data_IF_202976806783
#
_entry.id   IF_202976806783
#
_cell.length_a   1.000
_cell.length_b   1.000
_cell.length_c   1.000
_cell.angle_alpha   90.00
_cell.angle_beta   90.00
_cell.angle_gamma   90.00
#
_symmetry.space_group_name_H-M   'P 1'
#
loop_
_entity.id
_entity.type
_entity.pdbx_description
1 polymer ?
#
# COMPACT_ATOMS: atom_id res chain seq x y z
N UNK A 1 -24.15 15.48 17.15
CA UNK A 1 -23.64 14.47 18.03
C UNK A 1 -24.98 13.81 18.67
N UNK A 2 -25.96 14.10 17.78
CA UNK A 2 -27.04 13.92 18.64
C UNK A 2 -27.68 12.12 18.67
N UNK A 3 -27.03 11.30 17.55
CA UNK A 3 -27.93 9.65 17.33
C UNK A 3 -26.79 8.98 18.39
N UNK A 4 -25.68 9.23 19.05
CA UNK A 4 -25.24 8.36 19.84
C UNK A 4 -23.87 7.04 18.96
N UNK A 5 -24.19 7.11 17.91
CA UNK A 5 -23.83 6.26 16.96
C UNK A 5 -21.96 6.00 16.83
N UNK A 6 -21.57 7.42 17.17
CA UNK A 6 -20.09 7.62 17.33
C UNK A 6 -19.22 7.07 17.49
N UNK A 7 -18.54 5.60 16.66
CA UNK A 7 -17.65 4.31 17.13
C UNK A 7 -15.84 5.62 17.40
N UNK A 8 -15.60 5.66 18.47
CA UNK A 8 -14.18 6.04 18.53
C UNK A 8 -12.66 4.60 18.58
N UNK A 9 -12.32 4.62 17.94
CA UNK A 9 -10.97 3.75 17.86
C UNK A 9 -9.59 5.01 18.11
N UNK A 10 -8.95 4.34 18.90
CA UNK A 10 -7.71 5.00 19.66
C UNK A 10 -6.83 4.12 18.52
N UNK A 11 -5.91 5.07 18.34
CA UNK A 11 -4.58 4.67 17.50
C UNK A 11 -3.60 4.49 18.36
N UNK A 12 -2.75 3.50 18.33
CA UNK A 12 -1.49 3.61 19.54
C UNK A 12 -0.41 4.21 18.88
N UNK A 13 0.55 3.99 19.27
CA UNK A 13 2.40 4.52 18.98
C UNK A 13 2.26 3.90 18.45
N UNK A 14 2.43 2.79 18.10
CA UNK A 14 2.90 1.96 17.17
C UNK A 14 2.18 2.37 15.90
N UNK A 15 1.24 2.28 15.59
CA UNK A 15 0.85 3.23 14.37
C UNK A 15 1.20 4.95 13.28
N UNK A 16 1.28 4.59 12.45
CA UNK A 16 2.14 5.96 11.57
C UNK A 16 0.70 6.71 11.46
N UNK A 17 0.66 7.65 11.80
CA UNK A 17 -0.30 8.48 10.79
C UNK A 17 -0.29 9.92 10.33
N UNK A 18 0.63 9.87 9.14
CA UNK A 18 1.07 10.45 8.38
C UNK A 18 0.11 11.68 7.52
N UNK A 19 0.09 13.03 6.85
CA UNK A 19 -0.28 13.65 6.71
C UNK A 19 0.68 14.71 5.56
N UNK A 20 0.42 14.51 4.36
CA UNK A 20 0.69 15.50 3.56
C UNK A 20 0.14 17.06 3.07
N UNK A 21 -0.27 17.55 4.08
CA UNK A 21 -0.75 18.69 3.73
C UNK A 21 0.50 19.87 3.56
N UNK A 22 1.66 19.90 3.99
CA UNK A 22 2.73 20.38 3.89
C UNK A 22 4.05 20.17 3.24
N UNK A 23 4.57 20.90 2.51
CA UNK A 23 5.75 20.30 2.00
C UNK A 23 6.80 18.98 2.55
N UNK A 24 6.97 19.93 4.22
CA UNK A 24 8.05 18.73 5.11
C UNK A 24 7.20 17.19 5.06
N UNK A 25 5.61 17.53 5.65
CA UNK A 25 4.76 16.77 5.82
C UNK A 25 4.66 15.66 4.70
N UNK A 26 4.70 16.05 3.48
CA UNK A 26 4.78 15.12 2.26
C UNK A 26 6.35 14.36 1.87
N UNK A 27 7.54 14.82 2.33
CA UNK A 27 8.56 14.74 2.14
C UNK A 27 8.85 13.37 3.47
N UNK A 28 8.51 13.81 4.11
CA UNK A 28 8.66 12.80 5.99
C UNK A 28 7.80 11.46 5.42
N UNK A 29 6.47 11.83 4.65
CA UNK A 29 5.29 10.28 4.61
C UNK A 29 6.23 9.75 3.62
N UNK A 30 6.89 10.25 2.27
CA UNK A 30 7.58 9.77 1.44
C UNK A 30 8.74 8.76 2.04
N UNK A 31 9.60 9.69 2.95
CA UNK A 31 10.77 8.69 2.88
C UNK A 31 10.25 7.94 4.22
N UNK A 32 9.28 7.42 4.90
CA UNK A 32 8.70 6.83 6.04
C UNK A 32 8.30 5.31 4.89
N UNK A 33 7.78 5.85 3.91
CA UNK A 33 7.20 4.40 2.86
C UNK A 33 8.03 3.94 1.90
N UNK A 34 9.23 4.80 1.49
CA UNK A 34 10.46 4.55 0.82
C UNK A 34 11.20 3.37 2.11
N UNK A 35 11.86 3.98 3.23
CA UNK A 35 12.21 3.67 4.13
C UNK A 35 11.73 2.01 4.69
N UNK A 36 10.54 1.94 4.89
CA UNK A 36 9.71 0.29 4.99
C UNK A 36 9.61 -0.82 3.92
N UNK A 37 9.34 0.05 2.61
CA UNK A 37 9.29 -0.37 1.40
C UNK A 37 10.68 -1.50 1.29
N UNK A 38 11.61 -0.33 1.30
CA UNK A 38 13.10 -0.47 0.89
C UNK A 38 13.63 -2.05 1.94
N UNK A 39 13.14 -2.26 3.42
CA UNK A 39 13.66 -2.63 4.53
C UNK A 39 12.63 -4.19 4.29
N UNK A 40 11.42 -4.16 4.39
CA UNK A 40 10.37 -5.46 4.08
C UNK A 40 10.48 -5.83 2.95
N UNK A 41 10.72 -5.46 1.65
CA UNK A 41 10.78 -5.63 0.46
C UNK A 41 8.83 -5.89 -0.22
N UNK A 42 8.55 -5.00 0.50
CA UNK A 42 6.90 -5.11 0.18
C UNK A 42 6.38 -3.78 -0.29
N UNK A 43 5.70 -3.55 -1.27
CA UNK A 43 5.24 -2.34 -1.36
C UNK A 43 3.85 -1.98 -0.93
N UNK A 44 3.96 -0.94 -0.36
CA UNK A 44 2.77 -0.15 0.85
C UNK A 44 1.88 0.11 -0.06
N UNK A 45 0.36 -0.14 0.32
CA UNK A 45 -0.25 -0.02 -0.53
C UNK A 45 -0.49 -0.34 -1.97
N UNK A 46 0.08 -1.26 -2.48
CA UNK A 46 -0.71 -2.12 -4.15
C UNK A 46 -1.67 -2.64 -4.03
N UNK A 47 -2.16 -1.73 -4.83
CA UNK A 47 -3.66 -1.89 -5.17
C UNK A 47 -4.18 -3.33 -5.65
N UNK A 48 -2.94 -3.62 -6.58
CA UNK A 48 -2.76 -5.32 -7.05
C UNK A 48 -3.22 -6.64 -6.58
N UNK A 49 -1.95 -5.92 -5.36
CA UNK A 49 -2.28 -7.34 -4.27
C UNK A 49 -3.21 -7.41 -3.31
N UNK A 50 -3.65 -6.23 -2.87
CA UNK A 50 -4.70 -6.08 -2.16
C UNK A 50 -5.87 -6.30 -3.10
N UNK A 51 -6.37 -6.28 -4.47
CA UNK A 51 -7.13 -6.94 -4.97
C UNK A 51 -7.26 -8.39 -5.23
N UNK A 52 -6.23 -8.69 -5.74
CA UNK A 52 -5.84 -10.43 -5.55
C UNK A 52 -5.77 -11.13 -4.19
N UNK A 53 -6.04 -10.50 -3.21
CA UNK A 53 -5.65 -11.02 -1.75
C UNK A 53 -7.05 -10.94 -1.21
N UNK A 54 -7.96 -10.01 -1.69
CA UNK A 54 -8.89 -9.69 -1.58
C UNK A 54 -10.25 -11.07 -2.59
N UNK A 55 -9.72 -11.44 -3.73
CA UNK A 55 -10.33 -12.10 -4.44
C UNK A 55 -11.09 -11.50 -5.41
N UNK A 56 -10.79 -10.04 -5.63
CA UNK A 56 -11.35 -9.21 -6.67
C UNK A 56 -11.30 -9.18 -8.59
N UNK A 57 -9.97 -9.92 -8.33
CA UNK A 57 -9.39 -10.44 -9.23
C UNK A 57 -8.53 -11.98 -9.58
N UNK A 58 -8.94 -12.34 -10.35
CA UNK A 58 -7.41 -13.77 -10.53
C UNK A 58 -5.93 -13.39 -11.03
N UNK A 59 -5.87 -14.54 -10.88
CA UNK A 59 -3.95 -14.99 -11.06
C UNK A 59 -3.64 -14.17 -12.49
N UNK A 60 -4.58 -14.23 -13.00
CA UNK A 60 -4.10 -13.92 -14.93
C UNK A 60 -4.46 -12.85 -14.66
N UNK A 61 -5.60 -11.99 -14.31
CA UNK A 61 -5.86 -10.81 -14.67
C UNK A 61 -4.24 -9.51 -13.46
N UNK A 62 -4.02 -10.33 -12.73
CA UNK A 62 -2.47 -9.69 -11.69
C UNK A 62 -1.34 -10.15 -12.57
N UNK A 63 -1.08 -10.88 -13.08
CA UNK A 63 -0.02 -11.65 -14.44
C UNK A 63 0.24 -10.95 -15.29
N UNK A 64 -1.06 -10.05 -15.53
CA UNK A 64 -1.52 -9.40 -16.92
C UNK A 64 -0.95 -7.74 -16.54
N UNK A 65 -1.48 -7.06 -15.43
CA UNK A 65 -0.55 -6.13 -14.50
C UNK A 65 0.76 -6.31 -14.61
N UNK A 66 1.45 -7.26 -13.72
CA UNK A 66 2.83 -7.77 -13.44
C UNK A 66 3.38 -7.44 -15.54
N UNK A 67 2.78 -7.86 -16.26
CA UNK A 67 3.71 -8.39 -17.76
C UNK A 67 3.80 -6.00 -18.05
N UNK A 68 2.41 -5.96 -18.14
CA UNK A 68 2.71 -4.32 -18.45
C UNK A 68 3.13 -3.50 -17.96
N UNK A 69 4.12 -4.11 -16.48
CA UNK A 69 4.52 -3.12 -16.02
C UNK A 69 6.06 -3.73 -15.69
N UNK A 70 6.59 -4.59 -16.13
CA UNK A 70 7.61 -5.80 -16.59
C UNK A 70 9.23 -5.25 -16.18
N UNK A 71 9.12 -3.78 -16.74
CA UNK A 71 10.27 -3.04 -17.08
C UNK A 71 10.61 -2.24 -15.47
N UNK A 72 9.45 -2.38 -14.83
CA UNK A 72 9.77 -1.49 -13.76
C UNK A 72 9.98 -2.76 -12.20
N UNK A 73 10.70 -2.35 -11.33
CA UNK A 73 10.59 -2.95 -9.84
C UNK A 73 9.34 -3.13 -9.57
N UNK A 74 8.59 -2.65 -9.85
CA UNK A 74 6.68 -2.59 -9.24
C UNK A 74 5.91 -4.00 -10.00
N UNK A 75 6.69 -4.12 -11.61
CA UNK A 75 6.35 -5.14 -12.33
C UNK A 75 6.94 -6.49 -11.00
N UNK A 76 8.20 -6.58 -11.94
CA UNK A 76 8.82 -7.33 -11.07
C UNK A 76 8.64 -8.25 -9.71
N UNK A 77 7.53 -6.90 -8.97
CA UNK A 77 7.62 -6.98 -7.18
C UNK A 77 6.17 -7.88 -7.77
N UNK A 78 5.30 -7.63 -8.71
CA UNK A 78 4.00 -8.05 -8.87
C UNK A 78 3.89 -9.57 -9.44
N UNK A 79 4.94 -9.98 -10.66
CA UNK A 79 5.40 -11.00 -10.79
C UNK A 79 5.84 -12.38 -9.63
N UNK A 80 6.63 -11.77 -8.91
CA UNK A 80 7.07 -12.56 -7.55
C UNK A 80 5.88 -13.01 -6.84
N UNK A 81 5.28 -11.88 -6.58
CA UNK A 81 4.10 -12.27 -6.19
C UNK A 81 3.09 -13.51 -5.76
N UNK A 82 3.12 -13.21 -7.67
CA UNK A 82 1.91 -14.42 -7.91
C UNK A 82 2.62 -15.82 -7.86
N UNK A 83 4.15 -15.55 -8.57
CA UNK A 83 4.66 -17.28 -9.10
C UNK A 83 5.41 -17.82 -7.78
#
# INVERSE_FOLDING_TARGET
>A
MQEQTLKIQLLGRGLAWLDTGTHDGLLNAANFVATIQKRQGLYIACLEEIAYRNGWITKETLMECAERLSQTDYGAYLKKFVC
#
